data_IF_789729169648
#
_entry.id   IF_789729169648
#
_cell.length_a   1.000
_cell.length_b   1.000
_cell.length_c   1.000
_cell.angle_alpha   90.00
_cell.angle_beta   90.00
_cell.angle_gamma   90.00
#
_symmetry.space_group_name_H-M   'P 1'
#
loop_
_entity.id
_entity.type
_entity.pdbx_description
1 polymer ?
#
# COMPACT_ATOMS: atom_id res chain seq x y z
N UNK A 1 -12.15 -90.66 30.10
CA UNK A 1 -10.65 -90.98 29.87
C UNK A 1 -10.33 -89.63 29.48
N UNK A 2 -9.35 -88.73 30.41
CA UNK A 2 -9.02 -87.37 30.73
C UNK A 2 -7.57 -87.30 29.59
N UNK A 3 -7.94 -85.87 28.45
CA UNK A 3 -6.93 -85.31 28.14
C UNK A 3 -6.84 -83.93 28.45
N UNK A 4 -6.06 -83.37 29.50
CA UNK A 4 -5.99 -81.65 29.64
C UNK A 4 -5.11 -81.20 28.34
N UNK A 5 -5.68 -80.09 28.01
CA UNK A 5 -5.15 -79.41 26.73
C UNK A 5 -4.73 -77.60 27.80
N UNK A 6 -3.01 -77.87 27.77
CA UNK A 6 -2.57 -76.65 28.58
C UNK A 6 -2.53 -75.67 27.24
N UNK A 7 -2.87 -74.06 27.81
CA UNK A 7 -3.17 -73.14 27.23
C UNK A 7 -1.98 -72.42 27.15
N UNK A 8 -1.11 -72.19 26.84
CA UNK A 8 0.12 -71.03 26.16
C UNK A 8 -0.54 -69.72 26.71
N UNK A 9 -0.14 -68.58 27.41
CA UNK A 9 -0.76 -67.45 27.02
C UNK A 9 0.61 -66.71 26.64
N UNK A 10 0.68 -66.01 25.34
CA UNK A 10 1.67 -65.57 24.82
C UNK A 10 1.02 -64.16 25.19
N UNK A 11 1.96 -63.45 26.21
CA UNK A 11 2.14 -61.97 26.29
C UNK A 11 2.49 -61.44 25.65
N UNK A 12 1.99 -60.48 24.28
CA UNK A 12 3.15 -59.81 23.27
C UNK A 12 3.14 -58.47 24.26
N UNK A 13 3.95 -57.90 24.87
CA UNK A 13 4.49 -56.74 25.15
C UNK A 13 4.57 -55.98 24.00
N UNK A 14 3.63 -54.65 23.76
CA UNK A 14 4.16 -53.51 22.30
C UNK A 14 4.43 -52.74 22.77
N UNK A 15 5.88 -52.74 22.81
CA UNK A 15 6.65 -51.10 23.47
C UNK A 15 5.68 -50.46 22.19
N UNK A 16 5.11 -49.04 22.80
CA UNK A 16 4.81 -48.23 22.46
C UNK A 16 5.95 -46.79 22.58
N UNK A 17 7.28 -47.06 21.13
CA UNK A 17 8.43 -45.84 21.04
C UNK A 17 7.55 -44.78 20.46
N UNK A 18 7.21 -43.84 21.87
CA UNK A 18 6.54 -42.30 22.26
C UNK A 18 8.13 -41.78 21.19
N UNK A 19 8.19 -41.20 19.93
CA UNK A 19 8.62 -40.90 18.94
C UNK A 19 8.40 -39.31 19.28
N UNK A 20 9.23 -39.05 20.67
CA UNK A 20 9.24 -37.45 20.87
C UNK A 20 10.18 -36.71 19.35
N UNK A 21 8.89 -36.19 18.85
CA UNK A 21 8.68 -35.28 17.73
C UNK A 21 9.30 -33.84 18.65
N UNK A 22 10.39 -33.30 19.01
CA UNK A 22 10.58 -32.18 19.54
C UNK A 22 10.14 -30.96 19.13
N UNK A 23 9.51 -30.67 20.60
CA UNK A 23 8.49 -29.33 20.27
C UNK A 23 9.39 -28.29 19.41
N UNK A 24 9.52 -27.98 18.51
CA UNK A 24 9.79 -27.20 17.32
C UNK A 24 9.55 -25.78 18.77
N UNK A 25 10.44 -25.42 19.54
CA UNK A 25 10.10 -23.82 20.20
C UNK A 25 8.89 -22.90 18.75
N UNK A 26 8.05 -22.84 19.66
CA UNK A 26 6.85 -22.07 19.04
C UNK A 26 7.62 -20.29 19.14
N UNK A 27 8.53 -19.75 17.90
CA UNK A 27 8.63 -18.60 18.13
C UNK A 27 8.09 -17.01 18.55
N UNK A 28 8.99 -16.77 19.85
CA UNK A 28 7.93 -16.07 20.82
C UNK A 28 7.10 -14.84 19.72
N UNK A 29 5.90 -14.57 19.73
CA UNK A 29 5.60 -13.25 19.18
C UNK A 29 5.95 -12.33 19.36
N UNK A 30 6.73 -11.34 18.62
CA UNK A 30 7.43 -9.91 18.81
C UNK A 30 6.76 -8.95 17.79
N UNK A 31 6.27 -7.80 18.46
CA UNK A 31 5.96 -6.47 18.15
C UNK A 31 7.11 -6.21 16.70
N UNK A 32 6.10 -5.33 16.12
CA UNK A 32 7.95 -4.55 15.23
C UNK A 32 8.23 -4.25 15.91
N UNK A 33 9.82 -4.11 15.66
CA UNK A 33 10.87 -2.78 16.34
C UNK A 33 12.14 -2.57 15.61
N UNK A 34 12.58 -1.39 15.47
CA UNK A 34 13.51 -0.73 14.98
C UNK A 34 14.99 -2.32 15.23
N UNK A 35 16.02 -2.33 13.73
CA UNK A 35 16.52 -3.07 14.27
C UNK A 35 17.91 -2.07 14.58
N UNK A 36 18.08 -0.94 14.58
CA UNK A 36 19.00 -0.16 14.88
C UNK A 36 18.07 1.04 15.40
N UNK A 37 18.49 1.54 16.91
CA UNK A 37 17.22 2.41 17.58
C UNK A 37 17.64 4.40 16.69
N UNK A 38 18.66 4.17 16.12
CA UNK A 38 19.15 5.70 14.67
C UNK A 38 18.17 4.98 14.24
N UNK A 39 17.58 4.22 13.54
CA UNK A 39 16.71 3.49 12.16
C UNK A 39 15.24 4.79 12.69
N UNK A 40 14.47 4.89 11.47
CA UNK A 40 13.37 5.90 10.92
C UNK A 40 12.64 4.85 10.00
N UNK A 41 11.18 4.94 10.01
CA UNK A 41 10.54 4.00 9.24
C UNK A 41 9.30 4.82 8.30
N UNK A 42 9.28 4.31 6.89
CA UNK A 42 7.90 4.77 6.20
C UNK A 42 6.98 3.72 6.45
N UNK A 43 5.74 3.83 6.80
CA UNK A 43 4.54 3.09 6.99
C UNK A 43 3.88 3.05 5.54
N UNK A 44 3.59 2.11 4.53
CA UNK A 44 3.04 1.88 3.24
C UNK A 44 1.54 1.42 3.99
N UNK A 45 0.21 1.59 3.82
CA UNK A 45 -0.57 1.52 3.66
C UNK A 45 -1.24 0.64 1.93
N UNK A 46 -1.94 -0.78 1.88
CA UNK A 46 -2.58 -0.79 0.58
C UNK A 46 -3.65 -0.16 -0.16
N UNK A 47 -4.38 -1.07 -0.64
CA UNK A 47 -5.43 -0.35 -1.29
C UNK A 47 -6.86 -0.73 -0.07
N UNK A 48 -7.57 -0.08 0.14
CA UNK A 48 -8.48 0.40 1.39
C UNK A 48 -9.78 0.06 0.85
N UNK A 49 -10.08 -0.03 -0.39
CA UNK A 49 -11.89 0.08 -0.74
C UNK A 49 -12.21 -1.27 -0.16
N UNK A 50 -11.41 -2.56 -0.32
CA UNK A 50 -12.61 -3.58 0.39
C UNK A 50 -12.53 -3.49 1.63
N UNK A 51 -12.19 -2.45 2.08
CA UNK A 51 -12.59 -2.28 3.42
C UNK A 51 -13.65 -1.32 3.45
N UNK A 52 -13.31 -0.12 2.90
CA UNK A 52 -13.70 1.03 3.37
C UNK A 52 -15.91 0.22 2.62
N UNK A 53 -15.96 -0.92 1.75
CA UNK A 53 -17.18 -0.96 1.26
C UNK A 53 -17.63 -1.85 1.87
N UNK A 54 -17.91 -2.40 2.97
CA UNK A 54 -18.70 -2.92 3.88
C UNK A 54 -18.31 -2.40 5.52
N UNK A 55 -19.36 -2.21 6.18
CA UNK A 55 -19.62 -1.60 7.60
C UNK A 55 -18.75 -2.37 8.81
N UNK A 56 -18.94 -3.63 8.30
CA UNK A 56 -18.07 -4.42 9.10
C UNK A 56 -16.63 -4.63 9.18
N UNK A 57 -16.28 -4.27 7.66
CA UNK A 57 -14.93 -4.21 7.20
C UNK A 57 -13.91 -2.78 7.91
N UNK A 58 -14.73 -1.66 7.54
CA UNK A 58 -14.35 -0.60 8.61
C UNK A 58 -13.57 -0.39 10.04
N UNK A 59 -14.04 -1.48 10.63
CA UNK A 59 -12.82 -0.86 11.49
C UNK A 59 -11.21 -1.67 11.70
N UNK A 60 -11.62 -2.32 10.66
CA UNK A 60 -9.80 -2.71 10.50
C UNK A 60 -8.98 -1.79 9.90
N UNK A 61 -9.44 -0.74 8.87
CA UNK A 61 -8.62 0.44 8.72
C UNK A 61 -8.39 1.12 10.21
N UNK A 62 -9.38 1.46 10.91
CA UNK A 62 -9.07 1.96 12.23
C UNK A 62 -8.13 1.53 13.35
N UNK A 63 -7.95 -0.04 13.22
CA UNK A 63 -7.01 -0.66 13.67
C UNK A 63 -5.43 -1.17 13.16
N UNK A 64 -5.41 -0.64 11.68
CA UNK A 64 -4.40 0.00 11.46
C UNK A 64 -3.91 0.95 12.10
N UNK A 65 -4.52 2.28 11.35
CA UNK A 65 -4.15 3.14 11.44
C UNK A 65 -3.57 3.60 13.28
N UNK A 66 -4.88 3.14 13.66
CA UNK A 66 -4.47 3.20 15.63
C UNK A 66 -3.13 2.33 15.84
N UNK A 67 -3.18 1.18 15.29
CA UNK A 67 -1.66 1.02 15.38
C UNK A 67 -0.01 1.67 15.42
N UNK A 68 -0.52 2.14 14.19
CA UNK A 68 0.40 2.89 13.47
C UNK A 68 1.16 4.30 14.49
N UNK A 69 -0.58 4.91 14.94
CA UNK A 69 -0.25 6.06 15.98
C UNK A 69 0.49 5.59 17.28
N UNK A 70 0.04 4.48 17.52
CA UNK A 70 0.68 4.37 19.15
C UNK A 70 2.03 3.71 18.91
N UNK A 71 2.71 3.52 17.72
CA UNK A 71 3.56 2.57 17.51
C UNK A 71 4.91 3.67 16.79
N UNK A 72 4.16 5.23 15.84
CA UNK A 72 4.78 5.82 15.74
C UNK A 72 6.27 6.49 16.15
N UNK A 73 6.02 6.82 17.39
CA UNK A 73 7.43 7.04 18.57
C UNK A 73 8.30 5.85 18.88
N UNK A 74 7.68 4.93 18.87
CA UNK A 74 8.60 3.52 19.00
C UNK A 74 9.42 3.33 18.08
N UNK A 75 8.30 3.11 16.58
CA UNK A 75 9.31 3.02 15.69
C UNK A 75 10.20 4.11 14.27
N UNK A 76 10.09 5.46 15.17
CA UNK A 76 10.74 6.61 14.83
C UNK A 76 9.63 6.78 13.38
N UNK A 77 8.28 6.86 13.34
CA UNK A 77 7.74 6.57 11.57
C UNK A 77 7.69 8.44 11.34
N UNK A 78 8.10 8.30 10.22
CA UNK A 78 8.49 10.11 10.00
C UNK A 78 7.21 10.17 8.80
N UNK A 79 6.91 9.00 7.98
CA UNK A 79 5.45 9.26 6.63
C UNK A 79 4.83 7.98 6.83
N UNK A 80 3.62 8.23 6.84
CA UNK A 80 2.51 6.95 6.16
C UNK A 80 1.98 7.41 4.89
N UNK A 81 2.11 5.98 3.88
CA UNK A 81 1.93 6.49 2.07
C UNK A 81 0.38 5.53 2.39
N UNK A 82 -0.31 6.08 1.58
CA UNK A 82 -1.76 5.25 0.95
C UNK A 82 -1.11 4.73 -0.41
N UNK A 83 -1.44 4.01 -1.29
CA UNK A 83 -1.08 3.49 -2.82
C UNK A 83 -2.16 4.18 -3.63
N UNK A 84 -3.82 4.48 -2.32
CA UNK A 84 -5.18 4.77 -3.25
C UNK A 84 -5.72 3.70 -3.71
N UNK A 85 -7.23 3.59 -4.01
CA UNK A 85 -7.87 3.09 -3.81
C UNK A 85 -8.94 3.16 -2.52
N UNK A 86 -8.69 4.23 -1.99
CA UNK A 86 -9.49 4.71 -0.73
C UNK A 86 -10.51 4.21 -0.89
N UNK A 87 -11.77 4.20 -1.53
CA UNK A 87 -12.82 3.70 -1.26
C UNK A 87 -13.35 2.81 -2.82
N UNK A 88 -14.11 2.09 -2.61
CA UNK A 88 -14.59 1.20 -3.41
C UNK A 88 -15.95 1.93 -4.81
N UNK A 89 -16.24 3.01 -4.61
CA UNK A 89 -16.99 3.70 -5.43
C UNK A 89 -16.74 5.51 -4.85
N UNK A 90 -16.51 6.19 -5.84
CA UNK A 90 -16.33 7.96 -5.77
C UNK A 90 -17.46 8.28 -5.57
N UNK A 91 -18.46 8.27 -6.44
CA UNK A 91 -20.11 9.09 -5.75
C UNK A 91 -21.14 8.35 -6.03
N UNK A 92 -21.38 6.80 -6.41
CA UNK A 92 -22.12 6.34 -7.10
C UNK A 92 -22.01 4.73 -6.14
N UNK A 93 -23.25 4.26 -5.88
CA UNK A 93 -23.53 3.10 -5.18
C UNK A 93 -24.82 2.44 -5.70
N UNK A 94 -24.23 1.34 -5.99
CA UNK A 94 -25.31 0.04 -6.17
C UNK A 94 -25.21 -0.79 -5.35
N UNK A 95 -26.42 -1.04 -4.28
CA UNK A 95 -26.29 -1.62 -3.29
C UNK A 95 -26.27 -3.04 -3.78
N UNK A 96 -25.33 -4.17 -2.97
CA UNK A 96 -25.22 -5.61 -3.16
C UNK A 96 -24.09 -5.43 -4.25
N UNK A 97 -23.67 -4.57 -5.21
CA UNK A 97 -21.92 -4.51 -6.21
C UNK A 97 -21.16 -3.94 -5.18
N UNK A 98 -21.56 -2.90 -4.70
CA UNK A 98 -20.24 -1.70 -4.02
C UNK A 98 -20.13 -2.05 -2.83
N UNK A 99 -20.53 -3.04 -1.95
CA UNK A 99 -20.43 -3.35 -0.55
C UNK A 99 -22.19 -2.77 0.15
N UNK A 100 -22.13 -2.35 1.21
CA UNK A 100 -23.19 -2.05 2.01
C UNK A 100 -23.39 -0.83 2.22
N UNK A 101 -22.06 0.14 1.95
CA UNK A 101 -21.95 1.51 2.24
C UNK A 101 -22.10 2.31 0.98
N UNK A 102 -22.88 3.63 1.56
CA UNK A 102 -22.83 4.42 0.60
C UNK A 102 -21.34 4.93 0.01
N UNK A 103 -20.99 5.44 -0.61
CA UNK A 103 -20.11 6.50 -1.17
C UNK A 103 -19.27 7.34 0.16
N UNK A 104 -20.28 8.15 0.48
CA UNK A 104 -19.79 9.44 1.58
C UNK A 104 -19.64 8.40 2.82
N UNK A 105 -20.29 7.42 2.67
CA UNK A 105 -19.89 6.61 3.84
C UNK A 105 -18.34 5.65 4.13
N UNK A 106 -18.04 5.46 2.76
CA UNK A 106 -17.30 5.09 2.78
C UNK A 106 -15.53 6.42 2.93
N UNK A 107 -16.23 7.34 1.80
CA UNK A 107 -15.11 8.16 2.26
C UNK A 107 -15.25 8.69 3.80
N UNK A 108 -16.64 9.17 4.36
CA UNK A 108 -15.78 9.43 6.07
C UNK A 108 -15.43 8.36 7.14
N UNK A 109 -15.87 7.06 6.51
CA UNK A 109 -14.98 6.08 7.09
C UNK A 109 -13.43 5.59 6.94
N UNK A 110 -13.07 6.11 5.95
CA UNK A 110 -11.50 6.31 5.45
C UNK A 110 -11.22 7.18 5.98
N UNK A 111 -11.58 8.56 5.70
CA UNK A 111 -10.99 9.68 6.41
C UNK A 111 -10.84 9.72 8.41
N UNK A 112 -12.20 9.14 8.73
CA UNK A 112 -12.03 9.15 10.27
C UNK A 112 -10.66 7.93 10.53
N UNK A 113 -10.73 6.77 9.65
CA UNK A 113 -9.08 5.99 10.16
C UNK A 113 -8.23 6.70 9.97
N UNK A 114 -7.92 7.44 9.06
CA UNK A 114 -6.74 8.19 8.77
C UNK A 114 -6.69 9.63 10.11
N UNK A 115 -7.96 9.77 10.63
CA UNK A 115 -7.95 11.16 11.66
C UNK A 115 -7.11 10.32 12.73
N UNK A 116 -6.66 9.40 13.15
CA UNK A 116 -6.40 8.40 14.51
C UNK A 116 -4.24 9.14 13.80
N UNK A 117 -4.02 9.49 12.91
CA UNK A 117 -3.03 9.93 12.32
C UNK A 117 -2.86 11.30 12.95
N UNK A 118 -3.91 12.63 12.85
CA UNK A 118 -3.53 13.48 12.80
C UNK A 118 -2.91 14.22 14.26
N UNK A 119 -2.05 14.78 13.67
CA UNK A 119 -1.23 15.47 14.87
C UNK A 119 0.01 14.47 15.44
N UNK A 120 -0.17 13.15 15.27
CA UNK A 120 0.62 12.40 15.16
C UNK A 120 2.14 12.11 14.30
N UNK A 121 1.28 11.42 13.04
CA UNK A 121 2.32 11.26 11.86
C UNK A 121 2.08 12.00 10.79
N UNK A 122 2.61 12.93 9.83
CA UNK A 122 2.26 12.99 8.38
C UNK A 122 1.34 12.03 7.91
N UNK A 123 1.10 12.01 6.72
CA UNK A 123 0.50 11.39 5.50
C UNK A 123 0.33 11.69 4.36
N UNK A 124 0.15 11.09 3.40
CA UNK A 124 -0.01 11.08 1.67
C UNK A 124 -0.36 9.76 1.42
N UNK A 125 -1.90 10.32 0.48
CA UNK A 125 -2.33 9.33 -0.04
C UNK A 125 -2.55 9.26 -1.47
N UNK A 126 -2.06 8.60 -2.35
CA UNK A 126 -2.35 8.58 -3.70
C UNK A 126 -4.32 8.53 -3.87
N UNK A 127 -4.31 8.52 -4.97
CA UNK A 127 -6.12 8.40 -5.68
C UNK A 127 -5.37 6.74 -6.87
N UNK A 128 -6.55 5.53 -6.56
CA UNK A 128 -6.68 4.76 -7.19
C UNK A 128 -8.03 4.91 -8.24
N UNK A 129 -7.73 4.19 -9.14
CA UNK A 129 -9.11 3.77 -10.07
C UNK A 129 -10.63 4.16 -9.75
N UNK A 130 -10.57 3.35 -8.53
CA UNK A 130 -11.64 3.20 -7.18
C UNK A 130 -12.22 4.73 -7.43
N UNK A 131 -11.39 5.68 -7.09
CA UNK A 131 -11.34 7.07 -6.36
C UNK A 131 -11.70 8.44 -6.94
N UNK A 132 -12.12 7.69 -8.83
CA UNK A 132 -12.96 8.67 -9.38
C UNK A 132 -13.80 7.97 -10.32
N UNK A 133 -14.83 9.32 -10.74
CA UNK A 133 -16.34 8.85 -11.37
C UNK A 133 -15.91 9.42 -12.54
N UNK A 134 -16.15 8.03 -13.48
CA UNK A 134 -15.66 8.02 -14.27
C UNK A 134 -16.97 7.96 -15.20
N UNK A 135 -17.87 9.33 -15.69
CA UNK A 135 -19.17 9.09 -16.11
C UNK A 135 -18.90 9.16 -17.65
N UNK A 136 -17.83 10.32 -18.22
CA UNK A 136 -17.65 10.63 -19.22
C UNK A 136 -16.13 10.43 -19.76
N UNK A 137 -15.60 10.13 -20.96
CA UNK A 137 -14.00 10.44 -21.19
C UNK A 137 -13.46 11.89 -20.66
N UNK A 138 -12.57 11.31 -19.94
CA UNK A 138 -11.73 12.67 -19.00
C UNK A 138 -12.09 12.92 -18.02
N UNK A 139 -13.10 12.54 -17.52
CA UNK A 139 -13.78 12.54 -16.30
C UNK A 139 -12.86 11.96 -15.11
N UNK A 140 -12.78 12.95 -14.36
CA UNK A 140 -11.54 12.21 -13.51
C UNK A 140 -11.95 13.57 -11.90
N UNK A 141 -13.14 13.31 -11.84
CA UNK A 141 -13.67 14.43 -10.63
C UNK A 141 -13.67 13.02 -9.75
N UNK A 142 -12.42 14.02 -8.20
CA UNK A 142 -12.55 12.55 -6.93
C UNK A 142 -13.08 13.45 -6.19
N UNK A 143 -13.86 12.83 -4.83
CA UNK A 143 -13.91 13.41 -3.33
C UNK A 143 -12.76 13.53 -2.67
N UNK A 144 -11.53 13.22 -2.81
CA UNK A 144 -10.55 12.99 -2.00
C UNK A 144 -10.40 14.68 -1.38
N UNK A 145 -10.27 15.44 -2.08
CA UNK A 145 -10.07 16.91 -1.93
C UNK A 145 -10.71 17.11 -0.48
N UNK A 146 -12.08 16.77 -0.35
CA UNK A 146 -12.98 17.14 0.47
C UNK A 146 -12.95 16.28 1.94
N UNK A 147 -12.46 14.87 1.57
CA UNK A 147 -12.15 14.60 2.62
C UNK A 147 -10.56 14.37 3.22
N UNK A 148 -9.58 14.66 2.39
CA UNK A 148 -8.43 14.86 2.96
C UNK A 148 -7.35 15.93 2.04
N UNK A 149 -8.24 17.61 2.79
CA UNK A 149 -7.71 18.42 2.55
C UNK A 149 -6.32 18.43 3.36
N UNK A 150 -5.14 19.46 2.72
CA UNK A 150 -3.69 18.96 3.09
C UNK A 150 -3.89 19.31 4.80
N UNK A 151 -4.67 20.44 5.24
CA UNK A 151 -4.90 20.92 6.49
C UNK A 151 -5.21 19.65 7.51
N UNK A 152 -6.05 18.81 7.39
CA UNK A 152 -6.68 18.04 7.66
C UNK A 152 -5.95 17.65 8.86
N UNK A 153 -4.54 16.99 8.63
CA UNK A 153 -3.25 16.67 9.31
C UNK A 153 -2.47 17.77 9.26
N UNK A 154 -2.14 18.79 10.36
CA UNK A 154 -1.23 19.49 10.19
C UNK A 154 0.04 19.44 10.19
N UNK A 155 0.57 18.15 10.55
CA UNK A 155 2.05 18.01 9.83
C UNK A 155 1.87 17.56 8.35
N UNK A 156 1.04 17.51 7.47
CA UNK A 156 1.02 17.48 6.48
C UNK A 156 1.56 19.01 5.88
N UNK A 157 0.85 19.87 6.44
CA UNK A 157 1.28 20.94 5.99
C UNK A 157 2.54 21.58 5.74
N UNK A 158 3.26 20.77 6.89
CA UNK A 158 4.74 21.53 7.43
C UNK A 158 5.85 20.68 6.33
N UNK A 159 5.00 19.28 5.67
CA UNK A 159 5.92 18.66 4.62
C UNK A 159 5.89 19.03 2.86
N UNK A 160 4.23 19.72 2.85
CA UNK A 160 4.17 19.69 1.65
C UNK A 160 5.02 20.96 0.76
N UNK A 161 5.34 20.70 -0.10
CA UNK A 161 6.48 21.74 -0.73
C UNK A 161 5.67 22.34 -1.86
N UNK A 162 4.89 21.00 -2.79
CA UNK A 162 4.38 21.92 -4.19
C UNK A 162 3.32 21.27 -4.06
N UNK A 163 2.54 21.57 -4.78
CA UNK A 163 1.16 21.20 -5.43
C UNK A 163 1.29 21.28 -7.18
N UNK A 164 0.44 19.94 -7.55
CA UNK A 164 0.41 19.64 -8.89
C UNK A 164 -1.34 20.06 -9.40
N UNK A 165 -1.79 20.20 -10.45
CA UNK A 165 -3.52 20.69 -10.29
C UNK A 165 -3.69 19.06 -10.68
N UNK A 166 -5.03 19.41 -10.16
CA UNK A 166 -6.34 18.22 -10.55
C UNK A 166 -6.55 18.22 -12.41
N UNK A 167 -7.75 17.37 -12.85
CA UNK A 167 -8.21 17.38 -13.73
C UNK A 167 -8.91 18.85 -14.21
N UNK A 168 -9.63 19.50 -12.95
CA UNK A 168 -10.68 20.47 -13.24
C UNK A 168 -9.37 21.83 -13.08
N UNK A 169 -8.09 21.82 -12.99
CA UNK A 169 -7.09 22.78 -12.67
C UNK A 169 -7.24 23.45 -11.53
N UNK A 170 -7.34 22.78 -10.08
CA UNK A 170 -7.21 23.13 -8.65
C UNK A 170 -6.08 22.34 -8.01
N UNK A 171 -4.70 23.55 -7.14
CA UNK A 171 -4.12 22.69 -6.35
C UNK A 171 -4.52 21.42 -5.46
N UNK A 172 -4.14 19.89 -6.04
CA UNK A 172 -4.66 18.56 -5.10
C UNK A 172 -3.86 17.93 -4.61
N UNK A 173 -4.22 17.48 -3.66
CA UNK A 173 -3.53 16.43 -3.41
C UNK A 173 -2.92 15.18 -3.46
N UNK A 174 -3.45 14.77 -4.65
CA UNK A 174 -3.41 13.48 -5.52
C UNK A 174 -2.34 13.64 -6.04
N UNK A 175 -1.36 15.20 -6.57
CA UNK A 175 -0.50 15.58 -7.05
C UNK A 175 0.39 16.40 -6.19
N UNK A 176 1.09 15.95 -5.14
CA UNK A 176 1.71 16.49 -4.17
C UNK A 176 3.09 15.98 -3.89
N UNK A 177 3.88 17.27 -3.77
CA UNK A 177 5.47 16.84 -3.11
C UNK A 177 5.95 16.99 -1.91
N UNK A 178 6.26 16.13 -1.02
CA UNK A 178 6.46 16.59 0.29
C UNK A 178 8.25 16.28 0.33
N UNK A 179 8.56 17.46 1.40
CA UNK A 179 10.42 17.15 1.72
C UNK A 179 10.11 16.46 3.03
N UNK A 180 10.91 16.01 3.19
CA UNK A 180 11.50 15.17 4.33
C UNK A 180 13.07 15.26 4.51
N UNK A 181 13.38 15.68 5.94
CA UNK A 181 14.88 15.96 6.45
C UNK A 181 15.13 14.65 7.05
N UNK A 182 16.10 13.75 6.96
CA UNK A 182 16.04 12.48 7.57
C UNK A 182 17.40 12.80 8.92
N UNK A 183 17.34 11.90 9.92
CA UNK A 183 17.79 11.86 10.87
C UNK A 183 19.41 11.96 10.52
N UNK A 184 20.05 10.91 9.60
CA UNK A 184 21.29 11.04 8.96
C UNK A 184 21.33 12.08 7.97
N UNK A 185 20.32 13.02 7.75
CA UNK A 185 20.56 14.17 7.07
C UNK A 185 20.59 14.33 5.38
N UNK A 186 20.03 13.36 5.38
CA UNK A 186 19.68 12.64 4.25
C UNK A 186 18.00 13.60 3.42
N UNK A 187 18.78 14.37 2.30
CA UNK A 187 16.98 15.25 2.14
C UNK A 187 16.25 14.51 1.37
N UNK A 188 14.77 13.85 1.41
CA UNK A 188 14.17 13.27 0.73
C UNK A 188 12.86 13.86 0.21
N UNK A 189 12.71 13.22 -1.19
CA UNK A 189 11.39 13.94 -2.06
C UNK A 189 10.25 13.40 -2.36
N UNK A 190 8.93 13.01 -1.65
CA UNK A 190 8.01 11.96 -1.43
C UNK A 190 7.35 12.80 -2.74
N UNK A 191 6.74 12.59 -4.07
CA UNK A 191 6.13 12.37 -5.24
C UNK A 191 5.33 11.77 -5.17
N UNK A 192 3.94 12.28 -4.47
CA UNK A 192 2.69 11.94 -5.16
C UNK A 192 2.08 12.05 -6.64
N UNK A 193 1.32 10.75 -7.49
CA UNK A 193 0.83 11.21 -8.38
C UNK A 193 -0.53 10.99 -8.21
N UNK A 194 -1.36 11.20 -9.54
CA UNK A 194 -2.70 10.57 -9.53
C UNK A 194 -2.64 8.68 -10.11
N UNK A 195 -4.17 8.73 -9.80
CA UNK A 195 -4.16 7.40 -10.60
C UNK A 195 -3.92 7.59 -12.07
N UNK A 196 -2.83 6.83 -12.63
CA UNK A 196 -3.00 6.74 -14.24
C UNK A 196 -2.47 8.24 -14.58
N UNK A 197 -1.52 8.78 -14.31
CA UNK A 197 -0.87 10.28 -14.34
C UNK A 197 -1.13 11.17 -15.94
N UNK A 198 -2.00 12.11 -15.70
CA UNK A 198 -1.76 13.40 -17.22
C UNK A 198 -0.61 13.06 -17.47
N UNK A 199 -0.33 13.09 -19.35
CA UNK A 199 0.94 14.01 -19.35
C UNK A 199 1.33 15.13 -18.94
N UNK A 200 0.06 16.51 -18.49
CA UNK A 200 0.54 17.15 -17.88
C UNK A 200 1.17 17.18 -16.24
N UNK A 201 0.66 16.35 -15.97
CA UNK A 201 0.90 15.92 -14.53
C UNK A 201 2.75 15.21 -14.81
N UNK A 202 2.78 14.34 -15.48
CA UNK A 202 4.23 14.32 -15.63
C UNK A 202 4.90 15.08 -16.34
N UNK A 203 4.17 16.26 -16.48
CA UNK A 203 5.43 17.35 -17.37
C UNK A 203 5.45 18.60 -16.00
N UNK A 204 4.53 17.95 -14.67
CA UNK A 204 5.12 18.51 -13.48
C UNK A 204 6.08 18.07 -12.96
N UNK A 205 5.69 17.03 -12.79
CA UNK A 205 6.11 15.90 -11.85
C UNK A 205 7.99 16.15 -12.61
N UNK A 206 8.34 16.25 -14.01
CA UNK A 206 9.90 16.10 -14.22
C UNK A 206 9.91 17.73 -14.07
N UNK A 207 9.49 18.56 -13.83
CA UNK A 207 9.88 20.10 -13.42
C UNK A 207 10.71 20.10 -12.42
N UNK A 208 9.63 19.95 -10.67
CA UNK A 208 9.60 19.31 -9.90
C UNK A 208 11.20 18.52 -9.56
N UNK A 209 11.05 17.11 -9.44
CA UNK A 209 12.56 16.34 -9.78
C UNK A 209 13.58 17.42 -10.62
N UNK A 210 13.74 18.02 -11.19
CA UNK A 210 14.68 18.76 -12.12
C UNK A 210 14.88 20.23 -11.57
N UNK A 211 14.08 20.42 -10.41
CA UNK A 211 14.97 21.81 -9.65
C UNK A 211 15.56 21.71 -8.97
N UNK A 212 16.56 22.58 -9.18
CA UNK A 212 18.30 22.89 -8.43
C UNK A 212 18.50 22.83 -7.31
N UNK A 213 17.23 22.98 -6.38
CA UNK A 213 16.94 22.77 -4.87
C UNK A 213 16.56 21.22 -4.47
N UNK A 214 16.24 20.54 -5.47
CA UNK A 214 15.82 18.77 -5.95
C UNK A 214 16.69 18.07 -6.56
N UNK A 215 18.04 18.69 -6.87
CA UNK A 215 18.73 17.94 -7.69
C UNK A 215 19.34 16.78 -6.52
N UNK A 216 19.47 17.33 -5.45
CA UNK A 216 20.45 16.09 -4.27
C UNK A 216 19.06 15.52 -3.50
N UNK A 217 17.98 15.62 -4.01
CA UNK A 217 17.34 14.96 -2.79
C UNK A 217 17.01 13.52 -3.38
N UNK A 218 16.64 12.27 -2.08
CA UNK A 218 16.33 11.33 -3.01
C UNK A 218 14.91 11.23 -2.77
N UNK A 219 14.29 11.10 -4.47
CA UNK A 219 12.76 11.01 -4.84
C UNK A 219 12.34 9.41 -4.61
N UNK A 220 11.20 9.15 -3.75
CA UNK A 220 9.86 8.66 -4.05
C UNK A 220 9.16 8.85 -4.28
N UNK A 221 8.99 7.74 -5.26
CA UNK A 221 7.52 8.48 -6.37
C UNK A 221 6.87 7.39 -6.07
N UNK A 222 5.31 7.86 -5.87
CA UNK A 222 4.18 7.10 -5.26
C UNK A 222 3.08 7.28 -6.36
N UNK A 223 2.66 6.36 -7.17
CA UNK A 223 1.46 6.36 -7.75
C UNK A 223 0.38 5.18 -7.50
N UNK A 224 -0.55 5.32 -7.80
CA UNK A 224 -1.80 3.37 -8.03
C UNK A 224 -0.75 2.70 -8.78
N UNK A 225 -1.31 3.06 -10.39
CA UNK A 225 -1.07 1.92 -10.93
C UNK A 225 0.57 1.52 -11.60
N UNK A 226 1.55 0.56 -11.06
CA UNK A 226 2.92 0.66 -11.79
C UNK A 226 3.31 -0.55 -11.94
N UNK A 227 3.50 -1.77 -11.13
CA UNK A 227 3.69 -3.39 -11.36
C UNK A 227 2.61 -3.70 -11.42
N UNK A 228 2.94 -4.93 -11.81
CA UNK A 228 1.46 -6.10 -11.30
C UNK A 228 2.77 -7.10 -10.74
N UNK A 229 1.72 -8.18 -10.18
CA UNK A 229 2.49 -9.27 -8.80
C UNK A 229 3.89 -10.25 -9.91
N UNK A 230 3.78 -10.38 -10.95
CA UNK A 230 5.35 -11.00 -11.51
C UNK A 230 6.27 -9.50 -11.63
N UNK A 231 6.33 -8.65 -11.10
CA UNK A 231 7.08 -7.54 -11.29
C UNK A 231 7.60 -7.29 -12.41
N UNK A 232 6.44 -7.55 -13.47
CA UNK A 232 6.64 -6.02 -14.54
C UNK A 232 5.70 -4.89 -14.59
N UNK A 233 6.28 -3.83 -15.26
CA UNK A 233 5.56 -2.70 -15.53
C UNK A 233 4.19 -2.51 -16.16
N UNK A 234 3.02 -2.11 -15.55
CA UNK A 234 1.52 -2.79 -16.43
C UNK A 234 2.30 -1.41 -17.57
N UNK A 235 2.02 -2.75 -18.94
CA UNK A 235 2.11 -2.07 -20.24
C UNK A 235 0.58 -1.52 -21.00
N UNK A 236 0.22 -0.77 -21.23
CA UNK A 236 -1.17 -0.60 -22.11
C UNK A 236 -1.20 0.87 -22.16
N UNK A 237 -1.16 1.10 -23.92
CA UNK A 237 -1.85 3.12 -24.69
C UNK A 237 -2.86 2.06 -25.70
N UNK A 238 -4.00 2.85 -25.59
CA UNK A 238 -4.54 3.86 -24.70
C UNK A 238 -4.97 3.54 -23.31
N UNK A 239 -4.70 3.99 -21.88
CA UNK A 239 -5.31 3.14 -20.55
C UNK A 239 -6.63 3.31 -20.70
N UNK A 240 -7.26 2.03 -20.34
CA UNK A 240 -8.73 1.80 -20.33
C UNK A 240 -9.32 1.23 -18.77
N UNK A 241 -9.78 2.08 -18.55
CA UNK A 241 -10.53 1.56 -17.46
C UNK A 241 -11.64 1.58 -17.46
N UNK A 242 -12.57 0.62 -16.48
CA UNK A 242 -14.05 0.10 -16.63
C UNK A 242 -14.54 0.97 -15.34
N UNK A 243 -15.30 1.78 -15.76
CA UNK A 243 -16.35 2.42 -14.78
C UNK A 243 -17.01 1.07 -13.88
N UNK A 244 -16.52 1.09 -12.45
CA UNK A 244 -17.03 0.74 -11.38
C UNK A 244 -18.35 0.75 -11.13
N UNK A 245 -18.87 2.13 -11.66
CA UNK A 245 -20.44 2.32 -11.18
C UNK A 245 -21.30 1.81 -12.27
N UNK A 246 -22.00 0.61 -11.94
CA UNK A 246 -23.07 -0.13 -12.75
C UNK A 246 -23.72 1.02 -13.38
N UNK A 247 -24.16 1.24 -14.95
CA UNK A 247 -24.97 1.85 -15.24
C UNK A 247 -26.11 0.92 -15.26
N UNK A 248 -27.20 0.84 -14.98
CA UNK A 248 -28.36 0.22 -15.12
C UNK A 248 -29.13 0.57 -17.12
N UNK A 249 -28.89 0.26 -17.68
CA UNK A 249 -29.78 0.33 -19.06
C UNK A 249 -30.50 -0.69 -19.10
N UNK A 250 -31.35 -0.57 -19.28
CA UNK A 250 -32.76 -1.28 -19.73
C UNK A 250 -33.06 -2.66 -18.72
N UNK A 251 -32.69 -2.25 -17.47
CA UNK A 251 -32.76 -3.33 -16.81
C UNK A 251 -31.46 -4.25 -16.45
N UNK A 252 -30.53 -4.05 -17.07
CA UNK A 252 -29.13 -4.74 -17.27
C UNK A 252 -28.04 -3.88 -16.83
N UNK A 253 -27.10 -3.92 -15.72
CA UNK A 253 -26.03 -3.82 -15.37
C UNK A 253 -24.80 -3.62 -16.28
N UNK A 254 -24.28 -2.60 -16.90
CA UNK A 254 -23.40 -2.52 -17.64
C UNK A 254 -22.44 -1.99 -17.12
N UNK A 255 -20.92 -2.24 -17.50
CA UNK A 255 -20.00 -1.66 -16.96
C UNK A 255 -19.95 -0.65 -18.14
N UNK A 256 -19.38 0.20 -17.78
CA UNK A 256 -19.13 1.46 -19.25
C UNK A 256 -17.22 1.45 -19.24
N UNK A 257 -16.50 1.09 -20.08
CA UNK A 257 -15.09 1.00 -20.33
C UNK A 257 -15.03 2.20 -21.14
N UNK A 258 -14.09 3.04 -20.66
CA UNK A 258 -13.59 3.98 -21.22
C UNK A 258 -12.12 4.34 -21.43
N UNK A 259 -11.62 4.62 -22.66
CA UNK A 259 -10.41 5.35 -22.46
C UNK A 259 -10.16 6.60 -21.95
N UNK A 260 -8.43 6.73 -21.50
CA UNK A 260 -7.80 7.92 -20.77
C UNK A 260 -6.56 8.07 -22.14
N UNK A 261 -6.46 9.24 -22.95
CA UNK A 261 -5.67 9.06 -23.67
C UNK A 261 -4.33 9.63 -23.75
N UNK A 262 -4.31 10.53 -22.05
CA UNK A 262 -3.35 11.28 -22.04
C UNK A 262 -2.79 10.51 -20.81
N UNK A 263 -3.21 9.28 -20.25
CA UNK A 263 -2.93 8.77 -19.18
C UNK A 263 -1.63 7.64 -19.30
N UNK A 264 -0.84 7.84 -18.36
CA UNK A 264 0.22 6.85 -18.42
C UNK A 264 0.16 5.77 -17.22
N UNK A 265 0.56 4.67 -17.16
CA UNK A 265 0.64 3.06 -16.41
C UNK A 265 2.09 3.39 -16.72
N UNK A 266 2.80 1.90 -15.72
CA UNK A 266 3.93 1.76 -15.41
C UNK A 266 5.04 1.80 -16.33
N UNK A 267 5.41 1.25 -17.32
CA UNK A 267 5.73 1.01 -18.49
C UNK A 267 6.05 3.17 -19.40
N UNK A 268 4.58 3.40 -19.08
CA UNK A 268 4.76 5.14 -19.80
C UNK A 268 5.31 6.27 -18.64
N UNK A 269 5.07 5.94 -17.56
CA UNK A 269 5.53 6.30 -16.34
C UNK A 269 7.42 6.08 -15.96
N UNK A 270 7.74 4.79 -16.19
CA UNK A 270 9.33 4.58 -16.36
C UNK A 270 10.01 5.43 -17.46
N UNK A 271 9.50 4.99 -18.50
CA UNK A 271 9.65 5.86 -19.85
C UNK A 271 9.74 7.45 -19.96
N UNK A 272 8.90 7.71 -19.48
CA UNK A 272 8.31 9.63 -19.58
C UNK A 272 9.28 10.39 -18.16
N UNK A 273 9.10 9.41 -17.28
CA UNK A 273 9.57 9.98 -15.67
C UNK A 273 10.09 9.27 -15.24
N UNK A 274 10.94 8.21 -14.96
CA UNK A 274 11.64 8.01 -14.14
C UNK A 274 12.63 7.41 -14.66
N UNK A 275 13.40 6.91 -15.87
CA UNK A 275 13.85 6.68 -16.66
C UNK A 275 14.97 7.73 -16.92
N UNK A 276 14.30 9.30 -17.33
CA UNK A 276 15.57 10.32 -17.57
C UNK A 276 15.72 10.92 -16.47
N UNK A 277 14.69 10.85 -14.74
CA UNK A 277 15.39 10.99 -13.79
C UNK A 277 16.57 10.58 -13.38
N UNK A 278 17.73 11.42 -12.45
CA UNK A 278 18.35 10.98 -11.99
C UNK A 278 18.92 10.84 -9.97
N UNK A 279 17.63 11.34 -9.92
CA UNK A 279 17.28 11.08 -8.74
C UNK A 279 16.22 10.74 -8.07
N UNK A 280 15.20 9.90 -8.66
CA UNK A 280 14.31 9.14 -8.41
C UNK A 280 14.79 7.73 -8.43
N UNK A 281 14.74 7.06 -7.34
CA UNK A 281 15.80 6.51 -6.42
C UNK A 281 14.17 5.02 -5.70
N UNK A 282 13.34 5.24 -5.76
CA UNK A 282 11.94 4.38 -5.07
C UNK A 282 10.80 4.59 -5.84
N UNK A 283 9.77 3.51 -6.38
CA UNK A 283 8.67 3.84 -6.95
C UNK A 283 7.50 3.18 -6.38
N UNK A 284 6.63 3.31 -5.49
CA UNK A 284 5.70 2.59 -4.46
C UNK A 284 4.39 2.49 -5.35
N UNK A 285 3.66 1.48 -5.47
CA UNK A 285 2.39 1.43 -6.29
C UNK A 285 1.31 0.25 -5.12
N UNK A 286 0.04 0.21 -5.51
CA UNK A 286 -0.91 -0.53 -5.72
C UNK A 286 -1.41 -1.26 -6.60
N UNK A 287 -3.09 -1.53 -6.71
CA UNK A 287 -3.44 -1.54 -8.09
C UNK A 287 -3.76 -2.52 -8.10
N UNK A 288 -2.83 -3.75 -8.30
CA UNK A 288 -3.17 -5.26 -8.50
C UNK A 288 -2.61 -6.02 -7.75
N UNK A 289 -3.56 -6.87 -7.03
CA UNK A 289 -3.13 -7.73 -5.92
C UNK A 289 -2.10 -8.71 -5.62
N UNK A 290 -1.52 -8.45 -4.27
CA UNK A 290 -0.36 -9.18 -4.87
C UNK A 290 1.40 -8.31 -4.20
N UNK A 291 2.23 -8.41 -4.23
CA UNK A 291 3.15 -7.86 -3.99
C UNK A 291 4.23 -8.08 -5.07
N UNK A 292 5.19 -7.06 -5.45
CA UNK A 292 6.36 -7.68 -6.34
C UNK A 292 7.62 -6.04 -6.03
N UNK A 293 8.31 -6.87 -6.44
CA UNK A 293 9.99 -5.81 -6.54
C UNK A 293 10.87 -6.30 -7.66
N UNK A 294 11.49 -5.08 -7.91
CA UNK A 294 12.17 -5.12 -9.18
C UNK A 294 12.90 -3.51 -9.23
N UNK A 295 14.39 -4.22 -9.71
CA UNK A 295 15.17 -3.14 -9.78
C UNK A 295 15.94 -2.89 -11.19
N UNK A 296 15.88 -1.56 -11.57
CA UNK A 296 16.06 -1.15 -12.93
C UNK A 296 17.19 -0.30 -13.05
N UNK A 297 18.00 -0.09 -14.06
CA UNK A 297 19.40 1.53 -14.28
C UNK A 297 17.88 2.18 -14.97
N UNK A 298 18.32 3.53 -14.49
CA UNK A 298 17.92 4.58 -15.21
C UNK A 298 18.63 4.99 -15.82
N UNK A 299 18.63 5.86 -16.92
CA UNK A 299 19.51 6.85 -18.39
C UNK A 299 20.60 7.36 -17.72
N UNK A 300 21.39 7.31 -16.22
CA UNK A 300 22.55 7.85 -15.67
C UNK A 300 22.83 6.50 -14.74
N UNK A 301 22.78 5.25 -15.21
CA UNK A 301 23.04 4.01 -14.85
C UNK A 301 22.45 3.40 -13.28
N UNK A 302 22.08 4.62 -13.04
CA UNK A 302 21.88 4.72 -11.40
C UNK A 302 20.69 3.39 -10.55
N UNK A 303 20.51 2.49 -10.36
CA UNK A 303 19.62 1.64 -9.76
C UNK A 303 18.15 2.47 -9.08
N UNK A 304 17.31 1.96 -9.25
CA UNK A 304 16.14 2.35 -9.22
C UNK A 304 14.73 1.56 -8.86
N UNK A 305 13.95 1.44 -7.36
CA UNK A 305 13.89 0.03 -6.36
C UNK A 305 12.45 0.38 -7.08
N UNK A 306 11.72 -0.65 -7.37
CA UNK A 306 9.89 -0.81 -8.25
C UNK A 306 9.17 -1.04 -6.39
N UNK A 307 8.25 -1.47 -5.92
CA UNK A 307 7.62 -1.79 -4.99
C UNK A 307 6.37 -1.85 -5.31
N UNK A 308 5.51 -3.09 -5.46
CA UNK A 308 4.36 -2.89 -5.63
C UNK A 308 3.92 -3.65 -3.90
N UNK A 309 2.90 -3.48 -3.53
CA UNK A 309 2.56 -3.86 -2.16
C UNK A 309 0.69 -3.52 -2.13
N UNK A 310 0.03 -4.82 -2.26
CA UNK A 310 -1.32 -4.70 -2.57
C UNK A 310 -1.85 -5.47 -1.82
N UNK A 311 -2.83 -5.96 -0.34
CA UNK A 311 -3.48 -6.95 0.24
C UNK A 311 -4.45 -7.37 0.15
N UNK A 312 -5.40 -6.64 -0.98
CA UNK A 312 -6.85 -6.54 -1.24
C UNK A 312 -7.54 -7.99 -1.21
N UNK A 313 -6.44 -8.86 -2.12
CA UNK A 313 -7.33 -10.52 -2.73
C UNK A 313 -7.16 -11.27 -1.13
N UNK A 314 -6.63 -10.92 -0.53
CA UNK A 314 -6.26 -11.81 1.27
C UNK A 314 -7.81 -11.68 2.26
N UNK A 315 -7.82 -12.31 3.18
CA UNK A 315 -8.92 -12.49 4.11
C UNK A 315 -10.65 -12.43 3.04
N UNK A 316 -10.44 -13.48 1.91
CA UNK A 316 -11.22 -13.96 1.42
C UNK A 316 -11.72 -13.30 0.93
N UNK A 317 -10.92 -12.08 0.20
CA UNK A 317 -10.69 -11.43 -1.40
C UNK A 317 -11.60 -10.21 -1.14
N UNK A 318 -12.18 -10.00 -2.53
CA UNK A 318 -12.93 -8.77 -2.60
C UNK A 318 -14.10 -8.90 -1.37
N UNK A 319 -14.64 -9.83 -1.87
CA UNK A 319 -16.03 -10.25 -0.61
C UNK A 319 -15.89 -10.43 0.85
N UNK A 320 -14.33 -10.94 1.30
CA UNK A 320 -14.29 -10.92 1.95
C UNK A 320 -14.39 -9.82 3.47
N UNK A 321 -12.50 -9.96 3.89
CA UNK A 321 -12.63 -8.95 5.10
C UNK A 321 -11.67 -7.16 4.60
N UNK A 322 -11.46 -7.45 3.48
CA UNK A 322 -10.87 -6.42 2.44
C UNK A 322 -9.15 -6.56 2.32
N UNK A 323 -8.49 -7.37 2.82
CA UNK A 323 -6.67 -7.47 3.08
C UNK A 323 -6.54 -8.12 4.21
N UNK A 324 -6.71 -8.43 5.16
CA UNK A 324 -6.57 -8.72 6.54
C UNK A 324 -5.74 -8.02 7.28
N UNK A 325 -5.75 -6.72 7.07
CA UNK A 325 -5.18 -5.45 7.68
C UNK A 325 -3.61 -5.40 7.75
N UNK A 326 -3.34 -5.92 6.38
CA UNK A 326 -1.66 -5.98 5.87
C UNK A 326 -1.12 -4.49 6.13
N UNK A 327 -0.33 -4.11 6.56
CA UNK A 327 0.68 -2.77 6.49
C UNK A 327 1.96 -3.50 5.71
N UNK A 328 2.90 -2.09 5.20
CA UNK A 328 4.36 -2.92 4.96
C UNK A 328 4.85 -2.01 5.73
N UNK A 329 5.71 -1.84 6.70
CA UNK A 329 6.89 -0.99 7.28
C UNK A 329 8.03 -0.99 6.40
N UNK A 330 8.52 0.03 6.09
CA UNK A 330 10.09 0.57 5.63
C UNK A 330 10.96 1.49 6.26
N UNK A 331 12.04 0.29 7.53
CA UNK A 331 12.67 0.67 7.96
C UNK A 331 13.93 1.51 7.34
N UNK A 332 14.36 2.45 7.11
CA UNK A 332 15.71 3.23 6.93
C UNK A 332 16.95 3.48 8.12
N UNK A 333 17.76 2.36 7.69
CA UNK A 333 18.58 2.49 8.18
C UNK A 333 19.72 3.78 8.86
N UNK A 334 20.62 4.20 9.79
CA UNK A 334 21.51 4.86 9.89
C UNK A 334 22.51 5.19 9.14
N UNK A 335 22.89 3.95 8.13
CA UNK A 335 23.57 4.36 6.98
C UNK A 335 23.38 4.75 6.50
N UNK A 336 22.43 5.59 5.95
CA UNK A 336 21.83 6.33 4.72
C UNK A 336 21.79 5.41 3.82
N UNK A 337 21.24 4.07 3.34
CA UNK A 337 21.40 3.16 1.93
C UNK A 337 20.36 1.98 2.54
N UNK A 338 20.67 1.77 3.33
CA UNK A 338 19.69 0.46 3.68
C UNK A 338 18.27 0.37 4.21
N UNK A 339 17.61 -0.39 3.18
CA UNK A 339 16.07 -0.43 3.85
C UNK A 339 15.82 -1.87 3.77
N UNK A 340 15.02 -2.02 5.14
CA UNK A 340 14.77 -2.79 5.74
C UNK A 340 12.90 -3.23 5.42
N UNK A 341 12.49 -3.83 4.58
CA UNK A 341 10.85 -3.92 4.54
C UNK A 341 10.40 -5.11 5.28
N UNK A 342 9.71 -5.20 5.83
CA UNK A 342 8.87 -5.84 6.42
C UNK A 342 7.47 -5.97 6.73
N UNK A 343 6.12 -7.03 6.16
CA UNK A 343 4.78 -6.37 6.54
C UNK A 343 4.45 -7.87 7.49
N UNK A 344 3.09 -6.39 8.10
CA UNK A 344 2.57 -7.33 9.32
C UNK A 344 1.44 -6.48 9.27
N UNK A 345 0.54 -7.34 10.10
CA UNK A 345 -1.15 -7.18 10.54
C UNK A 345 -1.41 -7.05 12.17
N UNK A 346 -1.61 -5.56 12.09
CA UNK A 346 -2.29 -5.06 13.24
C UNK A 346 -3.22 -5.86 13.71
N UNK A 347 -4.20 -6.59 12.85
CA UNK A 347 -5.29 -6.90 13.02
C UNK A 347 -5.17 -8.59 13.59
N UNK A 348 -4.16 -9.07 13.05
CA UNK A 348 -3.99 -10.72 13.67
C UNK A 348 -3.29 -10.38 14.49
N UNK A 349 -2.64 -9.03 14.86
CA UNK A 349 -1.48 -9.37 16.39
C UNK A 349 -2.86 -8.97 17.78
N UNK A 350 -4.04 -8.53 17.25
CA UNK A 350 -4.93 -8.13 18.33
C UNK A 350 -5.10 -9.40 19.09
N UNK A 351 -5.04 -10.44 18.63
CA UNK A 351 -5.54 -11.93 19.67
C UNK A 351 -4.73 -12.77 19.65
N UNK A 352 -4.25 -13.21 20.59
CA UNK A 352 -3.58 -14.54 21.01
C UNK A 352 -3.37 -15.64 20.35
N UNK A 353 -4.56 -15.99 19.83
CA UNK A 353 -5.01 -17.42 19.10
C UNK A 353 -4.31 -16.48 16.91
N UNK A 354 -4.50 -15.37 16.93
CA UNK A 354 -4.16 -15.10 15.74
C UNK A 354 -2.69 -14.31 15.31
N UNK A 355 -2.44 -13.88 16.94
CA UNK A 355 -1.04 -13.28 16.52
C UNK A 355 0.37 -13.91 15.71
N UNK A 356 0.05 -15.12 15.65
CA UNK A 356 1.17 -15.91 15.82
C UNK A 356 1.35 -15.60 13.73
N UNK A 357 0.27 -15.41 13.80
CA UNK A 357 -0.28 -15.22 12.02
C UNK A 357 0.20 -13.42 11.51
N UNK A 358 0.79 -12.79 12.41
CA UNK A 358 0.46 -11.26 12.12
C UNK A 358 2.20 -10.27 11.57
N UNK A 359 2.83 -11.85 10.73
CA UNK A 359 3.64 -11.23 10.16
C UNK A 359 3.55 -12.21 8.67
N UNK A 360 3.64 -11.82 7.65
CA UNK A 360 4.43 -11.99 6.29
C UNK A 360 5.95 -12.69 6.12
N UNK A 361 5.88 -13.80 6.49
CA UNK A 361 7.13 -14.06 5.99
C UNK A 361 8.25 -14.68 4.86
N UNK A 362 6.56 -14.72 3.81
CA UNK A 362 7.51 -15.12 2.49
C UNK A 362 8.18 -14.50 1.90
N UNK A 363 9.14 -15.02 0.81
CA UNK A 363 9.60 -14.20 -0.24
C UNK A 363 9.41 -12.97 -0.66
N UNK A 364 9.68 -11.72 -1.19
CA UNK A 364 8.69 -10.59 -1.25
C UNK A 364 8.38 -9.40 -0.05
N UNK A 365 8.20 -10.35 1.10
CA UNK A 365 7.23 -9.81 2.30
C UNK A 365 8.39 -9.07 3.05
N UNK A 366 9.63 -9.50 3.14
CA UNK A 366 10.60 -9.53 4.47
C UNK A 366 12.10 -9.68 3.23
N UNK A 367 12.43 -8.31 3.41
CA UNK A 367 13.62 -8.58 2.75
C UNK A 367 14.35 -6.64 2.52
N UNK A 368 15.47 -6.84 2.56
CA UNK A 368 16.22 -5.43 2.37
C UNK A 368 16.48 -5.26 0.94
N UNK A 369 16.55 -3.97 0.69
CA UNK A 369 17.36 -3.14 -0.56
C UNK A 369 18.52 -2.37 -0.20
N UNK A 370 19.16 -1.53 -1.02
CA UNK A 370 20.06 -0.39 -0.72
C UNK A 370 19.86 -0.03 -1.56
N UNK A 371 20.09 1.88 -1.18
CA UNK A 371 19.98 2.76 -2.20
C UNK A 371 21.13 3.34 -2.64
N UNK A 372 21.66 3.69 -3.55
CA UNK A 372 22.57 4.12 -4.13
C UNK A 372 23.84 5.24 -2.39
N UNK A 373 24.74 4.50 -2.73
CA UNK A 373 25.93 5.38 -1.94
C UNK A 373 25.81 7.28 -2.22
N UNK A 374 25.51 8.36 -1.75
CA UNK A 374 25.47 9.70 -1.94
C UNK A 374 27.26 9.95 -1.21
#
# INVERSE_FOLDING_TARGET
>A
MFRRVFLARLLLAALFGALLVPAQAQEKFSEPALSDPDSWTVVLLPDLQGYAKKACNQPIMEIMTSWIAAHAEALNTKLVLCVGDLVEQNDRISNGYSGDQSSHKQWEATARAFSQLDGVVPYMTATGNHDYTYTRTGDRRTHIGEYFPVDKNPLNRRMLSQYGLDAQGNHAVENAAFELRSPEGIDYLFLNLEFAPRDTVIGWARRIVGLEECRNHRVVLMTHSYLNAESERIAGDPVRVTSYEPVVKNGKITKFKQELPDANQGEAIWRKLVYPASNIELVLCGHVSGWGFRTDANSAGRPVHQMLFDSQSMGGGYEGNGGDGWIRILEFLPDGRTVRVMTYSPLFALSPTTRQHAWLTEEGNQFTFEFRQR
#
